data_IF_205754505683
#
_entry.id   IF_205754505683
#
_cell.length_a   1.000
_cell.length_b   1.000
_cell.length_c   1.000
_cell.angle_alpha   90.00
_cell.angle_beta   90.00
_cell.angle_gamma   90.00
#
_symmetry.space_group_name_H-M   'P 1'
#
loop_
_entity.id
_entity.type
_entity.pdbx_description
1 polymer ?
#
# COMPACT_ATOMS: atom_id res chain seq x y z
N UNK A 1 -6.53 45.83 60.71
CA UNK A 1 -6.44 44.81 61.89
C UNK A 1 -6.72 43.20 60.99
N UNK A 2 -5.70 42.41 61.65
CA UNK A 2 -4.78 41.76 61.04
C UNK A 2 -5.23 39.70 61.16
N UNK A 3 -4.33 39.22 61.26
CA UNK A 3 -2.91 39.03 61.10
C UNK A 3 -2.58 37.78 60.72
N UNK A 4 -0.91 37.73 59.57
CA UNK A 4 -0.35 36.83 59.44
C UNK A 4 0.70 36.25 60.86
N UNK A 5 1.03 35.05 60.87
CA UNK A 5 1.76 34.93 62.00
C UNK A 5 2.97 33.78 61.44
N UNK A 6 3.81 34.52 61.48
CA UNK A 6 5.64 33.87 61.40
C UNK A 6 5.63 33.14 62.47
N UNK A 7 6.83 32.46 62.33
CA UNK A 7 7.76 31.90 63.27
C UNK A 7 7.56 30.78 64.72
N UNK A 8 8.43 30.03 64.85
CA UNK A 8 9.92 30.09 64.80
C UNK A 8 10.38 28.97 65.78
N UNK A 9 11.73 28.26 66.01
CA UNK A 9 12.01 27.60 66.89
C UNK A 9 11.92 26.67 67.86
N UNK A 10 12.38 25.84 68.09
CA UNK A 10 13.87 25.50 68.40
C UNK A 10 14.37 24.18 69.50
N UNK A 11 14.79 23.26 68.75
CA UNK A 11 15.70 22.11 69.42
C UNK A 11 14.93 21.17 70.55
N UNK A 12 15.30 20.20 70.79
CA UNK A 12 16.65 19.49 71.30
C UNK A 12 16.70 17.92 70.93
N UNK A 13 17.63 17.25 70.55
CA UNK A 13 17.86 15.55 70.97
C UNK A 13 17.54 14.52 71.78
N UNK A 14 16.96 13.36 70.92
CA UNK A 14 18.44 12.07 72.28
C UNK A 14 17.94 11.05 71.12
N UNK A 15 19.14 10.52 70.82
CA UNK A 15 19.89 9.61 70.58
C UNK A 15 18.87 8.07 70.03
N UNK A 16 19.35 7.07 69.37
CA UNK A 16 19.28 5.71 69.13
C UNK A 16 18.99 5.26 67.62
N UNK A 17 19.88 4.78 66.49
CA UNK A 17 20.59 4.39 66.76
C UNK A 17 20.24 2.67 66.37
N UNK A 18 20.57 2.15 64.79
CA UNK A 18 20.58 1.33 63.97
C UNK A 18 21.32 1.61 62.90
N UNK A 19 21.85 0.59 61.95
CA UNK A 19 22.80 1.08 61.11
C UNK A 19 22.47 0.89 59.81
N UNK A 20 23.43 1.56 59.07
CA UNK A 20 23.73 2.62 57.19
C UNK A 20 23.75 0.63 56.71
N UNK A 21 22.95 0.47 55.63
CA UNK A 21 22.59 -0.48 54.65
C UNK A 21 23.25 0.12 53.32
N UNK A 22 24.31 0.36 53.19
CA UNK A 22 24.77 1.11 52.12
C UNK A 22 24.02 0.56 50.76
N UNK A 23 22.90 0.98 50.60
CA UNK A 23 22.32 0.79 49.28
C UNK A 23 23.06 1.56 48.40
N UNK A 24 23.97 0.66 47.21
CA UNK A 24 24.54 1.10 46.21
C UNK A 24 23.52 1.33 44.99
N UNK A 25 23.06 2.91 44.84
CA UNK A 25 21.89 3.15 43.46
C UNK A 25 22.97 3.45 42.35
N UNK A 26 23.00 1.71 41.90
CA UNK A 26 23.40 1.85 40.58
C UNK A 26 22.26 2.72 39.74
N UNK A 27 22.59 3.94 39.40
CA UNK A 27 21.59 5.10 38.31
C UNK A 27 21.69 3.60 36.92
N UNK A 28 20.48 3.29 36.83
CA UNK A 28 20.43 3.16 35.64
C UNK A 28 19.87 4.15 34.53
N UNK A 29 20.99 4.74 34.25
CA UNK A 29 21.15 5.83 32.99
C UNK A 29 20.20 5.41 31.70
N UNK A 30 19.13 6.00 31.23
CA UNK A 30 17.74 5.79 30.57
C UNK A 30 18.85 5.33 28.92
N UNK A 31 19.22 4.30 28.83
CA UNK A 31 19.51 4.08 27.35
C UNK A 31 18.13 4.07 26.56
N UNK A 32 17.98 5.54 26.22
CA UNK A 32 17.66 6.19 24.87
C UNK A 32 18.08 5.34 23.71
N UNK A 33 18.18 3.85 23.63
CA UNK A 33 18.31 3.97 22.13
C UNK A 33 17.69 4.67 21.24
N UNK A 34 18.34 5.91 20.78
CA UNK A 34 17.92 6.44 19.62
C UNK A 34 17.83 5.32 18.43
N UNK A 35 16.74 4.72 18.28
CA UNK A 35 16.52 3.98 17.22
C UNK A 35 16.30 4.51 16.14
N UNK A 36 17.36 4.47 15.11
CA UNK A 36 17.80 5.25 13.58
C UNK A 36 16.56 4.22 13.17
N UNK A 37 14.75 4.10 13.06
CA UNK A 37 14.67 3.59 12.14
C UNK A 37 15.10 3.69 10.92
N UNK A 38 14.98 2.68 10.41
CA UNK A 38 15.97 2.49 8.73
C UNK A 38 14.88 3.18 8.40
N UNK A 39 15.17 3.93 7.04
CA UNK A 39 14.99 4.84 6.59
C UNK A 39 13.90 3.95 5.59
N UNK A 40 12.57 4.60 5.82
CA UNK A 40 11.17 4.27 5.97
C UNK A 40 11.26 3.93 3.81
N UNK A 41 11.40 2.74 3.47
CA UNK A 41 11.21 2.79 1.77
C UNK A 41 10.56 3.69 1.10
N UNK A 42 11.26 4.41 0.31
CA UNK A 42 10.06 5.92 -0.39
C UNK A 42 9.75 4.88 -1.26
N UNK A 43 8.25 5.05 -1.51
CA UNK A 43 7.51 4.45 -2.56
C UNK A 43 6.47 5.22 -3.09
N UNK A 44 5.47 5.19 -3.98
CA UNK A 44 4.64 5.83 -4.66
C UNK A 44 3.49 4.79 -4.86
N UNK A 45 3.51 3.79 -3.92
CA UNK A 45 1.98 3.21 -3.65
C UNK A 45 3.01 2.77 -2.30
N UNK A 46 1.79 2.69 -0.86
CA UNK A 46 1.88 1.40 -0.19
C UNK A 46 2.42 0.17 -0.35
N UNK A 47 2.00 -0.08 -0.81
CA UNK A 47 1.92 -1.67 -1.87
C UNK A 47 2.38 -1.96 -2.79
N UNK A 48 3.94 -2.34 -3.19
CA UNK A 48 4.22 -2.62 -4.54
C UNK A 48 4.25 -3.54 -4.71
N UNK A 49 3.97 -4.97 -4.99
CA UNK A 49 3.89 -6.56 -5.14
C UNK A 49 4.18 -6.88 -6.63
N UNK A 50 4.36 -8.33 -6.66
CA UNK A 50 4.48 -9.29 -8.02
C UNK A 50 4.20 -10.26 -7.28
N UNK A 51 3.03 -10.88 -7.84
CA UNK A 51 2.47 -11.92 -7.81
C UNK A 51 3.65 -13.68 -8.35
N UNK A 52 3.54 -14.55 -7.54
CA UNK A 52 4.16 -15.60 -7.80
C UNK A 52 3.04 -16.49 -8.12
N UNK A 53 1.70 -16.86 -8.11
CA UNK A 53 1.27 -17.78 -7.84
C UNK A 53 1.15 -19.27 -8.85
N UNK A 54 2.00 -18.72 -9.93
CA UNK A 54 2.41 -19.51 -11.22
C UNK A 54 2.96 -21.14 -10.56
N UNK A 55 4.16 -20.30 -9.17
CA UNK A 55 5.24 -21.21 -8.67
C UNK A 55 4.73 -21.46 -7.54
N UNK A 56 4.40 -20.47 -6.70
CA UNK A 56 3.57 -20.69 -5.01
C UNK A 56 2.55 -21.57 -5.07
N UNK A 57 1.83 -21.47 -5.88
CA UNK A 57 0.38 -22.30 -6.19
C UNK A 57 0.48 -23.69 -6.71
N UNK A 58 0.88 -22.91 -8.09
CA UNK A 58 0.68 -23.80 -9.62
C UNK A 58 1.64 -25.49 -9.39
N UNK A 59 2.35 -24.99 -8.97
CA UNK A 59 4.16 -25.92 -8.57
C UNK A 59 3.86 -26.53 -7.35
N UNK A 60 3.48 -26.31 -6.33
CA UNK A 60 2.99 -26.32 -4.67
C UNK A 60 3.20 -28.31 -4.78
N UNK A 61 2.68 -28.91 -5.43
CA UNK A 61 2.58 -30.36 -5.55
C UNK A 61 3.77 -31.11 -5.84
N UNK A 62 4.50 -30.39 -6.96
CA UNK A 62 5.81 -30.86 -7.75
C UNK A 62 6.40 -30.60 -7.45
N UNK A 63 7.14 -29.98 -5.84
CA UNK A 63 8.09 -29.43 -5.64
C UNK A 63 8.59 -29.38 -3.77
N UNK A 64 7.32 -30.08 -3.44
CA UNK A 64 7.01 -29.78 -1.88
C UNK A 64 8.61 -29.95 -1.30
N UNK A 65 9.43 -30.57 -1.56
CA UNK A 65 10.87 -30.88 -0.86
C UNK A 65 12.27 -31.06 -1.53
N UNK A 66 12.08 -30.05 -2.42
CA UNK A 66 12.93 -29.97 -3.73
C UNK A 66 13.83 -29.11 -3.71
N UNK A 67 15.09 -28.98 -3.00
CA UNK A 67 15.75 -27.93 -2.62
C UNK A 67 16.75 -27.40 -3.46
N UNK A 68 16.63 -27.99 -4.60
CA UNK A 68 17.09 -27.54 -5.86
C UNK A 68 15.97 -26.32 -6.43
N UNK A 69 14.82 -26.34 -5.86
CA UNK A 69 13.84 -25.66 -6.12
C UNK A 69 13.96 -24.35 -5.54
N UNK A 70 14.71 -24.40 -4.07
CA UNK A 70 14.66 -23.13 -3.61
C UNK A 70 15.95 -22.12 -4.14
N UNK A 71 16.94 -22.43 -4.79
CA UNK A 71 17.53 -21.94 -5.59
C UNK A 71 16.36 -20.62 -7.07
N UNK A 72 15.53 -21.30 -7.64
CA UNK A 72 14.30 -20.74 -7.65
C UNK A 72 13.70 -19.65 -7.05
N UNK A 73 13.14 -20.21 -6.22
CA UNK A 73 12.42 -19.03 -4.84
C UNK A 73 13.22 -18.29 -4.85
N UNK A 74 14.89 -18.36 -4.62
CA UNK A 74 15.79 -17.25 -4.16
C UNK A 74 15.45 -16.44 -5.13
N UNK A 75 15.65 -16.79 -6.69
CA UNK A 75 15.99 -16.02 -7.84
C UNK A 75 14.73 -14.92 -7.88
N UNK A 76 13.72 -16.00 -7.66
CA UNK A 76 12.61 -14.73 -8.03
C UNK A 76 12.08 -13.83 -6.97
N UNK A 77 12.68 -13.96 -5.60
CA UNK A 77 12.25 -13.08 -4.55
C UNK A 77 13.60 -11.76 -5.02
N UNK A 78 14.77 -12.63 -5.42
CA UNK A 78 15.61 -11.23 -5.53
C UNK A 78 15.32 -10.21 -7.13
N UNK A 79 14.71 -11.38 -7.97
CA UNK A 79 14.52 -11.04 -8.73
C UNK A 79 13.23 -9.12 -8.86
N UNK A 80 12.22 -9.81 -7.80
CA UNK A 80 11.32 -8.98 -7.37
C UNK A 80 11.52 -7.86 -6.28
N UNK A 81 12.85 -7.93 -5.27
CA UNK A 81 13.19 -7.15 -4.55
C UNK A 81 14.28 -5.86 -5.50
N UNK A 82 14.41 -6.36 -6.58
CA UNK A 82 15.61 -5.37 -7.45
C UNK A 82 14.51 -4.27 -8.39
N UNK A 83 13.14 -4.43 -8.04
CA UNK A 83 12.20 -3.28 -8.90
C UNK A 83 11.79 -2.35 -7.74
N UNK A 84 12.71 -2.51 -6.94
CA UNK A 84 11.81 -1.84 -5.26
C UNK A 84 10.62 -2.12 -5.02
N UNK A 85 10.23 -3.48 -5.23
CA UNK A 85 8.55 -3.91 -4.73
C UNK A 85 8.58 -3.91 -3.04
N UNK A 86 7.85 -3.51 -2.21
CA UNK A 86 7.51 -4.02 -0.94
C UNK A 86 7.25 -4.97 -0.46
N UNK A 87 6.52 -5.39 -1.16
CA UNK A 87 5.65 -7.19 -1.08
C UNK A 87 6.19 -8.37 -2.13
N UNK A 88 5.93 -9.43 -1.42
CA UNK A 88 5.45 -11.01 -2.98
C UNK A 88 4.67 -11.06 -2.36
N UNK A 89 3.22 -10.83 -3.83
CA UNK A 89 2.56 -12.12 -3.24
C UNK A 89 2.57 -13.46 -3.15
N UNK A 90 1.60 -14.46 -2.21
CA UNK A 90 2.21 -16.00 -2.15
C UNK A 90 1.00 -16.39 -2.50
N UNK A 91 0.79 -17.32 -3.51
CA UNK A 91 -0.68 -18.25 -3.44
C UNK A 91 -0.40 -19.61 -2.88
N UNK A 92 0.74 -19.94 -2.48
CA UNK A 92 0.60 -21.55 -1.96
C UNK A 92 -0.73 -21.67 -1.12
N UNK A 93 -1.46 -22.89 -1.22
CA UNK A 93 -2.46 -23.05 -0.08
C UNK A 93 -2.67 -22.96 1.19
N UNK A 94 -3.22 -22.84 2.40
CA UNK A 94 -3.01 -23.12 3.26
C UNK A 94 -3.18 -24.17 4.08
N UNK A 95 -3.56 -25.43 3.41
CA UNK A 95 -3.31 -26.43 3.59
C UNK A 95 -1.95 -27.36 4.27
N UNK A 96 -1.82 -27.93 5.55
CA UNK A 96 -1.14 -28.61 6.70
C UNK A 96 0.09 -29.17 5.35
N UNK A 97 -0.35 -30.06 4.32
CA UNK A 97 0.29 -30.54 3.02
C UNK A 97 1.40 -29.36 2.85
N UNK A 98 1.18 -28.05 2.66
CA UNK A 98 2.00 -27.25 1.40
C UNK A 98 2.64 -26.04 2.63
N UNK A 99 2.33 -26.22 3.84
CA UNK A 99 3.08 -25.31 5.02
C UNK A 99 4.75 -25.29 4.87
N UNK A 100 4.96 -26.74 4.70
CA UNK A 100 6.86 -26.38 4.53
C UNK A 100 7.19 -26.08 2.78
N UNK A 101 6.11 -25.85 1.77
CA UNK A 101 6.42 -24.79 0.68
C UNK A 101 6.29 -23.72 0.91
N UNK A 102 5.23 -23.38 1.77
CA UNK A 102 5.05 -22.02 1.76
C UNK A 102 6.05 -21.25 3.12
N UNK A 103 6.34 -22.23 4.18
CA UNK A 103 7.66 -21.22 4.75
C UNK A 103 9.12 -21.43 3.94
N UNK A 104 9.36 -21.96 3.04
CA UNK A 104 10.33 -21.77 1.88
C UNK A 104 10.28 -20.26 1.19
N UNK A 105 9.05 -20.36 0.78
CA UNK A 105 8.45 -19.18 0.00
C UNK A 105 8.77 -18.33 0.77
N UNK A 106 8.38 -17.55 2.31
CA UNK A 106 8.22 -16.91 3.70
C UNK A 106 9.52 -16.05 3.26
N UNK A 107 10.30 -17.35 3.84
CA UNK A 107 12.01 -17.67 4.26
C UNK A 107 12.92 -16.53 3.46
N UNK A 108 12.48 -17.41 2.12
CA UNK A 108 13.30 -16.61 0.90
C UNK A 108 12.82 -14.93 0.82
N UNK A 109 11.31 -15.02 0.75
CA UNK A 109 10.92 -13.01 0.98
C UNK A 109 11.76 -12.42 2.05
N UNK A 110 11.91 -12.99 3.19
CA UNK A 110 12.73 -12.52 4.63
C UNK A 110 14.09 -11.89 3.86
N UNK A 111 14.68 -13.22 3.72
CA UNK A 111 16.24 -12.68 2.93
C UNK A 111 15.69 -11.45 2.20
N UNK A 112 15.13 -11.03 1.69
CA UNK A 112 15.40 -10.38 0.25
C UNK A 112 14.98 -9.09 0.96
N UNK A 113 14.42 -8.96 1.77
CA UNK A 113 13.57 -7.65 2.76
C UNK A 113 12.71 -7.44 1.75
N UNK A 114 11.39 -8.36 1.49
CA UNK A 114 10.15 -8.40 1.23
C UNK A 114 9.11 -8.70 2.54
N UNK A 115 8.05 -7.65 2.46
CA UNK A 115 6.75 -8.37 3.02
C UNK A 115 5.99 -9.10 2.40
N UNK A 116 5.52 -10.18 3.20
CA UNK A 116 4.59 -10.93 2.08
C UNK A 116 2.96 -10.71 2.40
N UNK A 117 2.18 -10.94 1.11
CA UNK A 117 1.29 -10.89 0.95
C UNK A 117 0.76 -12.41 1.10
N UNK A 118 -0.43 -13.03 1.60
CA UNK A 118 -0.44 -13.87 1.42
C UNK A 118 -1.90 -14.25 0.84
N UNK A 119 -1.72 -14.80 -0.43
CA UNK A 119 -2.67 -14.73 -1.11
C UNK A 119 -3.28 -16.06 -1.67
N UNK A 120 -3.22 -16.87 -0.76
CA UNK A 120 -3.71 -18.55 -0.53
C UNK A 120 -4.77 -18.81 -0.66
N UNK A 121 -5.56 -19.29 -0.74
CA UNK A 121 -6.52 -20.54 -0.42
C UNK A 121 -6.61 -21.92 0.29
N UNK A 122 -7.68 -22.12 1.03
CA UNK A 122 -8.05 -23.67 1.14
C UNK A 122 -8.71 -24.12 0.19
N UNK A 123 -7.67 -25.51 -0.03
CA UNK A 123 -7.52 -26.38 -1.23
C UNK A 123 -9.26 -26.54 -1.52
N UNK A 124 -9.93 -27.14 -0.56
CA UNK A 124 -11.16 -27.11 -0.61
C UNK A 124 -12.22 -26.24 -0.53
N UNK A 125 -11.97 -24.91 -1.21
CA UNK A 125 -12.74 -23.85 -1.28
C UNK A 125 -13.11 -24.05 -2.57
N UNK A 126 -12.03 -24.20 -3.60
CA UNK A 126 -12.28 -24.17 -4.93
C UNK A 126 -12.04 -25.37 -5.77
N UNK A 127 -11.73 -26.36 -4.73
CA UNK A 127 -11.43 -28.41 -4.95
C UNK A 127 -10.56 -28.36 -5.88
N UNK A 128 -9.40 -27.63 -5.66
CA UNK A 128 -7.91 -27.89 -5.97
C UNK A 128 -7.39 -29.24 -4.91
N UNK A 129 -6.51 -29.54 -5.93
CA UNK A 129 -5.97 -30.76 -5.55
C UNK A 129 -6.78 -32.06 -4.92
N UNK A 130 -8.11 -32.09 -5.81
CA UNK A 130 -8.49 -33.27 -5.27
C UNK A 130 -9.37 -33.18 -3.62
N UNK A 131 -9.16 -31.89 -2.78
CA UNK A 131 -9.87 -31.70 -1.99
C UNK A 131 -11.26 -31.65 -1.98
N UNK A 132 -12.01 -32.40 -0.85
CA UNK A 132 -13.40 -32.24 -0.98
C UNK A 132 -13.92 -30.60 -0.33
N UNK A 133 -15.29 -30.22 -1.16
CA UNK A 133 -15.79 -28.88 -0.59
C UNK A 133 -16.05 -28.28 0.57
N UNK A 134 -15.82 -27.06 0.56
CA UNK A 134 -15.60 -26.42 1.83
C UNK A 134 -16.90 -25.64 1.47
N UNK A 135 -17.44 -25.23 3.33
CA UNK A 135 -18.53 -24.49 3.40
C UNK A 135 -17.54 -22.94 4.05
N UNK A 136 -18.13 -21.94 4.26
CA UNK A 136 -18.11 -20.35 4.57
C UNK A 136 -17.40 -20.90 6.00
N UNK A 137 -18.00 -21.45 7.46
CA UNK A 137 -18.43 -21.70 8.22
C UNK A 137 -16.61 -22.75 8.85
N UNK A 138 -16.76 -23.95 7.94
CA UNK A 138 -15.50 -24.18 7.70
C UNK A 138 -14.18 -23.51 7.20
N UNK A 139 -14.25 -22.38 6.66
CA UNK A 139 -13.39 -21.77 5.92
C UNK A 139 -12.87 -20.76 7.52
N UNK A 140 -13.63 -20.35 7.76
CA UNK A 140 -13.62 -19.32 8.85
C UNK A 140 -12.64 -19.49 10.19
N UNK A 141 -13.00 -21.10 10.10
CA UNK A 141 -12.68 -21.99 11.69
C UNK A 141 -11.09 -22.34 11.20
N UNK A 142 -11.16 -22.74 10.21
CA UNK A 142 -9.62 -23.64 9.75
C UNK A 142 -8.78 -21.86 9.33
N UNK A 143 -8.62 -20.81 9.14
CA UNK A 143 -8.51 -19.62 8.82
C UNK A 143 -7.54 -18.84 10.18
N UNK A 144 -8.83 -19.33 11.26
CA UNK A 144 -8.88 -18.46 12.65
C UNK A 144 -7.27 -19.40 12.93
N UNK A 145 -7.86 -21.01 13.01
CA UNK A 145 -6.37 -21.81 13.35
C UNK A 145 -5.43 -21.82 12.65
N UNK A 146 -5.25 -21.48 11.20
CA UNK A 146 -4.15 -21.54 10.56
C UNK A 146 -3.06 -20.45 11.16
N UNK A 147 -3.87 -19.00 11.91
CA UNK A 147 -3.13 -17.78 11.69
C UNK A 147 -2.50 -18.28 13.56
N UNK A 148 -3.17 -18.72 14.15
CA UNK A 148 -3.11 -19.25 15.65
C UNK A 148 -2.19 -20.12 15.99
N UNK A 149 -1.85 -21.40 14.94
CA UNK A 149 -1.25 -22.71 15.02
C UNK A 149 -0.12 -22.10 14.92
N UNK A 150 0.23 -21.35 13.51
CA UNK A 150 1.22 -21.05 12.88
C UNK A 150 1.86 -19.94 12.90
N UNK A 151 2.19 -18.81 14.17
CA UNK A 151 2.18 -17.49 14.23
C UNK A 151 3.92 -17.15 13.53
N UNK A 152 4.67 -18.48 13.72
CA UNK A 152 5.79 -17.94 13.02
C UNK A 152 6.17 -17.14 11.38
N UNK A 153 4.70 -17.77 10.56
CA UNK A 153 4.81 -16.95 9.56
C UNK A 153 4.92 -15.53 9.16
N UNK A 154 3.93 -15.14 10.21
CA UNK A 154 3.90 -13.39 10.36
C UNK A 154 4.77 -12.45 11.06
N UNK A 155 5.10 -11.35 9.65
CA UNK A 155 5.77 -10.51 10.34
C UNK A 155 4.71 -8.91 10.58
N UNK A 156 5.42 -8.23 11.17
CA UNK A 156 4.95 -6.97 11.43
C UNK A 156 5.15 -6.30 9.76
N UNK A 157 3.93 -5.77 9.21
CA UNK A 157 3.84 -4.96 7.88
C UNK A 157 3.31 -6.13 6.60
N UNK A 158 3.14 -7.41 7.20
CA UNK A 158 2.88 -8.53 5.69
C UNK A 158 0.97 -7.96 5.59
N UNK A 159 0.34 -8.74 4.80
CA UNK A 159 -0.83 -9.00 4.62
C UNK A 159 -1.33 -9.81 4.15
N UNK A 160 -2.74 -10.53 5.13
CA UNK A 160 -2.83 -11.92 4.78
C UNK A 160 -4.77 -11.68 3.89
N UNK A 161 -4.74 -12.37 3.00
CA UNK A 161 -6.14 -12.68 2.24
C UNK A 161 -6.21 -14.04 2.34
N UNK A 162 -7.47 -14.41 2.81
CA UNK A 162 -7.80 -16.05 3.15
C UNK A 162 -7.90 -16.17 2.01
N UNK A 163 -8.93 -16.00 1.40
CA UNK A 163 -8.91 -15.90 -0.04
C UNK A 163 -9.31 -14.75 -1.43
N UNK A 164 -8.05 -15.06 -1.59
CA UNK A 164 -8.09 -14.27 -3.67
C UNK A 164 -9.22 -14.54 -4.17
N UNK A 165 -10.44 -13.82 -5.19
CA UNK A 165 -11.40 -14.01 -5.69
C UNK A 165 -12.29 -15.61 -5.11
N UNK A 166 -13.15 -15.29 -3.83
CA UNK A 166 -13.86 -16.15 -2.89
C UNK A 166 -14.45 -16.56 -3.91
N UNK A 167 -15.36 -15.84 -5.08
CA UNK A 167 -16.50 -16.04 -5.49
C UNK A 167 -15.95 -17.70 -6.24
N UNK A 168 -14.81 -17.78 -6.79
CA UNK A 168 -14.61 -18.64 -7.10
C UNK A 168 -14.54 -20.16 -6.66
N UNK A 169 -15.02 -20.13 -5.45
CA UNK A 169 -15.09 -21.47 -4.83
C UNK A 169 -16.65 -21.14 -3.15
N UNK A 170 -16.48 -22.26 -2.77
CA UNK A 170 -17.35 -22.40 -1.71
C UNK A 170 -18.84 -22.25 -2.25
N UNK A 171 -19.70 -21.25 -1.42
CA UNK A 171 -21.52 -21.53 -2.03
C UNK A 171 -21.31 -20.34 -3.59
N UNK A 172 -20.10 -20.53 -3.88
CA UNK A 172 -19.96 -19.57 -5.33
C UNK A 172 -20.05 -18.10 -5.53
N UNK A 173 -20.15 -18.09 -7.06
CA UNK A 173 -20.08 -16.32 -7.43
C UNK A 173 -21.79 -15.57 -7.31
N UNK A 174 -21.61 -14.67 -6.35
CA UNK A 174 -22.89 -13.80 -6.49
C UNK A 174 -23.82 -13.48 -7.36
N UNK A 175 -22.51 -12.91 -8.13
CA UNK A 175 -23.74 -12.21 -9.52
C UNK A 175 -24.02 -14.16 -10.41
N UNK A 176 -23.71 -15.20 -9.83
CA UNK A 176 -24.72 -16.35 -10.44
C UNK A 176 -25.74 -16.91 -9.58
N UNK A 177 -25.30 -17.12 -7.86
CA UNK A 177 -26.35 -17.47 -7.18
C UNK A 177 -27.43 -16.32 -6.60
N UNK A 178 -26.95 -15.29 -6.70
CA UNK A 178 -27.70 -14.34 -6.22
C UNK A 178 -27.63 -14.01 -4.40
N UNK A 179 -26.85 -14.40 -3.81
CA UNK A 179 -26.35 -14.86 -2.48
C UNK A 179 -25.32 -13.46 -2.04
N UNK A 180 -25.87 -12.21 -2.98
CA UNK A 180 -24.78 -10.84 -2.43
C UNK A 180 -24.56 -10.90 -0.73
N UNK A 181 -25.57 -10.68 -0.46
CA UNK A 181 -25.76 -10.71 1.66
C UNK A 181 -24.69 -11.50 1.94
N UNK A 182 -24.90 -12.77 1.61
CA UNK A 182 -24.04 -13.76 2.31
C UNK A 182 -22.67 -13.70 1.71
N UNK A 183 -22.74 -13.21 0.59
CA UNK A 183 -21.28 -13.09 0.50
C UNK A 183 -20.23 -11.99 1.49
N UNK A 184 -21.20 -10.88 1.19
CA UNK A 184 -20.78 -9.45 2.05
C UNK A 184 -20.57 -10.02 3.39
N UNK A 185 -21.55 -10.61 4.29
CA UNK A 185 -21.11 -11.49 5.74
C UNK A 185 -19.68 -12.12 5.79
N UNK A 186 -19.68 -12.98 4.60
CA UNK A 186 -18.54 -13.49 4.78
C UNK A 186 -17.33 -13.22 5.11
N UNK A 187 -17.11 -11.96 3.69
CA UNK A 187 -16.35 -11.28 3.59
C UNK A 187 -16.03 -10.52 5.03
N UNK A 188 -17.20 -9.73 5.85
CA UNK A 188 -16.87 -9.02 6.96
C UNK A 188 -16.57 -10.00 8.31
N UNK A 189 -17.08 -10.88 7.64
CA UNK A 189 -16.73 -12.48 9.56
C UNK A 189 -15.51 -12.46 8.86
N UNK A 190 -14.70 -13.05 7.84
CA UNK A 190 -13.56 -13.53 7.41
C UNK A 190 -12.26 -11.83 8.03
N UNK A 191 -12.82 -10.58 7.81
CA UNK A 191 -12.19 -9.54 8.22
C UNK A 191 -11.66 -9.61 9.58
N UNK A 192 -12.65 -9.76 10.47
CA UNK A 192 -13.02 -10.07 12.00
C UNK A 192 -12.04 -11.00 12.65
N UNK A 193 -12.32 -12.19 11.74
CA UNK A 193 -11.89 -13.41 12.59
C UNK A 193 -10.20 -13.17 12.30
N UNK A 194 -10.26 -12.66 11.55
CA UNK A 194 -8.70 -12.83 11.19
C UNK A 194 -7.82 -11.52 11.53
N UNK A 195 -8.58 -10.50 12.13
CA UNK A 195 -7.79 -9.44 12.98
C UNK A 195 -7.26 -9.57 14.24
N UNK A 196 -8.89 -10.45 14.69
CA UNK A 196 -8.80 -11.07 15.82
C UNK A 196 -7.58 -12.10 15.85
N UNK A 197 -7.30 -12.93 15.17
CA UNK A 197 -6.47 -13.94 15.46
C UNK A 197 -4.99 -13.03 15.66
N UNK A 198 -4.50 -12.16 14.27
CA UNK A 198 -3.34 -11.40 14.58
C UNK A 198 -3.47 -10.65 15.62
N UNK A 199 -4.08 -10.24 16.63
CA UNK A 199 -4.09 -9.50 17.60
C UNK A 199 -3.52 -10.19 18.57
N UNK A 200 -4.62 -11.73 18.70
CA UNK A 200 -4.00 -12.28 19.89
C UNK A 200 -2.58 -12.89 19.74
N UNK A 201 -2.07 -12.99 18.67
CA UNK A 201 -0.27 -13.48 18.15
C UNK A 201 0.43 -12.07 18.37
N UNK A 202 -0.41 -11.04 18.37
CA UNK A 202 0.65 -10.20 18.53
C UNK A 202 1.54 -9.37 17.07
N UNK A 203 0.63 -9.78 16.17
CA UNK A 203 1.47 -9.16 14.68
C UNK A 203 0.27 -8.05 14.69
N UNK A 204 0.90 -7.03 13.64
CA UNK A 204 0.43 -5.91 12.43
C UNK A 204 0.62 -6.90 10.91
N UNK A 205 -0.66 -7.37 10.98
CA UNK A 205 -0.70 -7.75 9.66
C UNK A 205 -2.19 -7.54 8.98
N UNK A 206 -2.08 -7.04 7.79
CA UNK A 206 -3.18 -6.37 7.36
C UNK A 206 -3.90 -7.70 6.78
N UNK A 207 -5.45 -7.40 7.08
CA UNK A 207 -6.27 -8.37 6.76
C UNK A 207 -7.37 -8.28 5.53
N UNK A 208 -7.14 -6.99 5.86
CA UNK A 208 -9.06 -6.44 4.70
C UNK A 208 -8.86 -6.06 3.22
N UNK A 209 -7.71 -6.81 2.91
CA UNK A 209 -7.16 -6.89 1.26
C UNK A 209 -8.34 -7.95 0.45
N UNK A 210 -9.76 -8.01 0.66
CA UNK A 210 -10.32 -9.04 0.35
C UNK A 210 -10.35 -8.46 -1.29
N UNK A 211 -10.21 -9.30 -2.21
CA UNK A 211 -9.65 -9.64 -3.60
C UNK A 211 -10.83 -9.97 -4.12
N UNK A 212 -11.09 -9.66 -4.96
CA UNK A 212 -12.88 -10.34 -5.97
C UNK A 212 -12.16 -9.72 -7.44
N UNK A 213 -13.30 -10.13 -8.33
CA UNK A 213 -12.85 -9.35 -10.05
C UNK A 213 -14.17 -8.33 -9.65
N UNK A 214 -13.12 -7.63 -10.81
CA UNK A 214 -14.00 -6.38 -10.94
C UNK A 214 -15.22 -6.14 -11.16
N UNK A 215 -16.30 -7.02 -11.73
CA UNK A 215 -17.48 -6.66 -11.67
C UNK A 215 -18.02 -7.70 -10.20
N UNK A 216 -17.53 -8.46 -9.55
CA UNK A 216 -18.04 -8.71 -8.35
C UNK A 216 -18.05 -7.75 -7.53
N UNK A 217 -16.86 -6.74 -7.43
CA UNK A 217 -15.95 -5.64 -6.60
C UNK A 217 -17.33 -4.68 -6.89
N UNK A 218 -17.80 -4.33 -7.95
CA UNK A 218 -18.95 -3.43 -8.41
C UNK A 218 -20.13 -3.77 -7.56
N UNK A 219 -20.70 -4.70 -7.35
CA UNK A 219 -21.50 -5.42 -7.13
C UNK A 219 -21.94 -5.69 -5.61
N UNK A 220 -20.32 -6.08 -4.79
CA UNK A 220 -20.55 -6.40 -3.38
C UNK A 220 -20.01 -4.92 -2.95
N UNK A 221 -19.29 -4.62 -3.09
CA UNK A 221 -18.27 -3.28 -2.60
C UNK A 221 -19.55 -1.99 -2.45
N UNK A 222 -20.25 -2.00 -1.69
CA UNK A 222 -21.22 -0.31 -1.59
C UNK A 222 -20.21 -0.17 -0.13
N UNK A 223 -20.58 1.54 -0.01
CA UNK A 223 -19.99 1.97 1.08
C UNK A 223 -20.16 1.58 2.55
N UNK A 224 -21.28 0.80 3.30
CA UNK A 224 -21.34 -0.27 3.91
C UNK A 224 -20.23 -1.26 4.29
N UNK A 225 -20.47 -1.66 3.26
CA UNK A 225 -20.00 -2.71 2.99
C UNK A 225 -18.33 -2.61 3.44
N UNK A 226 -17.80 -1.68 2.29
CA UNK A 226 -16.32 -1.14 2.14
C UNK A 226 -16.02 -0.63 3.44
N UNK A 227 -17.00 0.40 4.36
CA UNK A 227 -16.68 0.49 5.81
C UNK A 227 -16.35 -0.85 6.51
N UNK A 228 -17.10 -1.58 6.15
CA UNK A 228 -17.38 -2.58 7.75
C UNK A 228 -15.98 -3.53 7.17
N UNK A 229 -14.85 -3.17 5.87
CA UNK A 229 -14.20 -3.80 5.92
C UNK A 229 -12.75 -2.97 5.41
N UNK A 230 -13.09 -2.30 6.63
CA UNK A 230 -11.61 -1.30 6.80
C UNK A 230 -11.79 -0.22 6.00
N UNK A 231 -12.22 0.34 5.03
CA UNK A 231 -12.50 1.50 3.96
C UNK A 231 -12.00 0.93 2.57
N UNK A 232 -11.20 -0.32 2.15
CA UNK A 232 -10.42 -0.47 1.35
C UNK A 232 -11.22 -1.50 0.65
N UNK A 233 -11.30 -1.36 -1.09
CA UNK A 233 -11.78 -2.28 -2.11
C UNK A 233 -10.47 -2.87 -3.04
N UNK A 234 -9.93 -3.94 -2.76
CA UNK A 234 -9.22 -4.86 -3.37
C UNK A 234 -9.98 -5.48 -4.32
N UNK A 235 -8.90 -5.04 -5.77
CA UNK A 235 -9.90 -5.65 -7.41
C UNK A 235 -8.74 -6.21 -7.71
N UNK A 236 -9.08 -7.25 -8.47
CA UNK A 236 -8.40 -8.31 -9.40
C UNK A 236 -9.58 -7.81 -11.15
N UNK A 237 -8.34 -7.09 -11.79
CA UNK A 237 -9.02 -6.24 -12.98
C UNK A 237 -8.17 -6.90 -13.89
N UNK A 238 -8.11 -7.17 -14.96
CA UNK A 238 -7.79 -7.73 -16.18
C UNK A 238 -8.81 -6.76 -16.98
N UNK A 239 -8.38 -5.70 -18.21
CA UNK A 239 -9.02 -4.76 -18.99
C UNK A 239 -8.44 -4.22 -20.53
N UNK A 240 -9.18 -4.40 -21.41
CA UNK A 240 -8.28 -4.19 -22.87
C UNK A 240 -7.82 -3.02 -23.07
N UNK A 241 -7.69 -1.61 -22.14
CA UNK A 241 -7.12 -0.53 -22.25
C UNK A 241 -6.67 0.35 -20.82
N UNK A 242 -5.80 0.48 -20.81
CA UNK A 242 -5.42 1.77 -19.38
C UNK A 242 -5.96 2.51 -19.31
N UNK A 243 -7.31 3.32 -20.03
CA UNK A 243 -8.16 4.10 -19.93
C UNK A 243 -8.93 4.01 -19.38
N UNK A 244 -9.12 2.55 -19.81
CA UNK A 244 -10.75 1.76 -18.50
C UNK A 244 -9.73 1.50 -17.74
N UNK A 245 -8.97 0.65 -17.06
CA UNK A 245 -8.30 0.44 -15.66
C UNK A 245 -8.89 1.74 -14.70
N UNK A 246 -8.27 3.04 -15.31
CA UNK A 246 -8.35 4.15 -14.96
C UNK A 246 -9.89 4.28 -14.37
N UNK A 247 -10.60 4.44 -14.98
CA UNK A 247 -12.20 5.06 -15.16
C UNK A 247 -12.69 4.02 -14.63
N UNK A 248 -12.51 2.44 -14.39
CA UNK A 248 -13.35 1.52 -13.75
C UNK A 248 -12.52 2.13 -12.31
N UNK A 249 -11.57 2.10 -12.06
CA UNK A 249 -10.93 1.99 -10.50
C UNK A 249 -11.40 3.78 -9.77
N UNK A 250 -11.71 4.64 -10.43
CA UNK A 250 -12.74 5.74 -10.39
C UNK A 250 -13.68 5.49 -9.80
N UNK A 251 -14.72 5.05 -10.68
CA UNK A 251 -16.13 4.59 -10.50
C UNK A 251 -16.40 3.52 -9.01
N UNK A 252 -15.50 2.76 -8.91
CA UNK A 252 -15.13 1.78 -8.10
C UNK A 252 -15.26 2.82 -6.40
N UNK A 253 -14.14 4.22 -6.71
CA UNK A 253 -13.95 4.73 -5.62
C UNK A 253 -15.00 5.91 -5.33
N UNK A 254 -16.17 6.37 -6.19
CA UNK A 254 -17.22 6.88 -5.73
C UNK A 254 -18.43 6.23 -5.75
N UNK A 255 -18.37 4.68 -5.86
CA UNK A 255 -19.52 3.84 -5.54
C UNK A 255 -19.35 3.69 -4.27
N UNK A 256 -18.37 3.03 -4.15
CA UNK A 256 -17.55 2.52 -2.55
C UNK A 256 -17.24 3.55 -1.19
N UNK A 257 -16.41 4.54 -2.01
CA UNK A 257 -16.00 5.47 -0.60
C UNK A 257 -15.12 4.78 -0.04
N UNK A 258 -14.26 4.09 -0.62
CA UNK A 258 -12.85 3.01 -0.34
C UNK A 258 -12.10 3.51 -1.01
N UNK A 259 -10.59 3.18 -0.43
CA UNK A 259 -9.30 3.45 -1.39
C UNK A 259 -9.04 2.06 -2.20
N UNK A 260 -8.36 1.66 -3.08
CA UNK A 260 -8.27 0.91 -3.85
C UNK A 260 -7.23 0.51 -3.83
N UNK A 261 -6.86 -1.25 -4.01
CA UNK A 261 -5.58 -1.79 -4.04
C UNK A 261 -6.02 -2.75 -5.51
N UNK A 262 -4.90 -2.40 -6.25
CA UNK A 262 -4.88 -3.50 -7.66
C UNK A 262 -4.34 -5.19 -6.89
N UNK A 263 -5.34 -6.04 -6.67
CA UNK A 263 -4.83 -6.93 -6.16
C UNK A 263 -4.55 -8.03 -6.96
N UNK A 264 -4.88 -8.20 -8.63
CA UNK A 264 -4.21 -8.52 -9.33
C UNK A 264 -4.23 -7.44 -10.64
N UNK A 265 -3.47 -7.08 -11.62
CA UNK A 265 -3.68 -6.56 -12.78
C UNK A 265 -2.01 -7.24 -13.73
N UNK A 266 -2.17 -7.30 -14.80
CA UNK A 266 -1.49 -7.33 -15.64
C UNK A 266 -2.13 -7.22 -16.97
N UNK A 267 -1.24 -7.33 -18.23
CA UNK A 267 -1.89 -6.98 -19.52
C UNK A 267 -2.80 -7.52 -19.69
N UNK A 268 -4.01 -7.01 -21.24
CA UNK A 268 -4.87 -7.70 -21.40
C UNK A 268 -4.54 -9.61 -21.53
N UNK A 269 -5.46 -10.12 -20.54
CA UNK A 269 -5.65 -11.71 -21.12
C UNK A 269 -5.70 -11.98 -22.60
N UNK A 270 -4.99 -12.98 -23.25
CA UNK A 270 -4.99 -13.44 -24.61
C UNK A 270 -6.32 -13.85 -25.04
N UNK A 271 -6.83 -14.74 -24.21
CA UNK A 271 -7.88 -14.88 -24.75
C UNK A 271 -9.51 -14.55 -24.35
N UNK A 272 -9.19 -13.20 -23.83
CA UNK A 272 -10.02 -12.01 -23.82
C UNK A 272 -9.80 -10.55 -24.88
N UNK A 273 -8.64 -10.20 -25.13
CA UNK A 273 -8.03 -9.42 -25.65
C UNK A 273 -7.26 -9.42 -26.62
N UNK A 274 -6.82 -10.51 -27.20
CA UNK A 274 -6.06 -10.68 -28.32
C UNK A 274 -4.34 -10.99 -27.83
N UNK A 275 -3.89 -11.20 -28.48
CA UNK A 275 -1.87 -11.29 -28.03
C UNK A 275 -1.43 -10.33 -28.16
N UNK A 276 -0.76 -9.87 -26.85
CA UNK A 276 0.38 -9.05 -27.12
C UNK A 276 1.86 -9.40 -27.19
N UNK A 277 2.89 -8.63 -28.18
CA UNK A 277 4.30 -9.22 -27.75
C UNK A 277 4.77 -8.37 -26.67
N UNK A 278 5.99 -8.48 -26.40
CA UNK A 278 6.86 -7.93 -25.51
C UNK A 278 6.48 -6.35 -25.22
N UNK A 279 6.80 -5.71 -26.35
CA UNK A 279 6.78 -4.34 -26.40
C UNK A 279 5.59 -3.70 -26.12
N UNK A 280 4.29 -4.61 -26.86
CA UNK A 280 3.37 -3.81 -26.98
C UNK A 280 2.61 -3.85 -24.99
N UNK A 281 3.08 -5.04 -24.50
CA UNK A 281 2.86 -5.64 -23.13
C UNK A 281 3.63 -4.13 -22.27
N UNK A 282 4.84 -4.07 -22.64
CA UNK A 282 5.33 -3.29 -21.67
C UNK A 282 4.93 -1.56 -22.04
N UNK A 283 4.34 -1.16 -22.77
CA UNK A 283 3.83 0.33 -23.44
C UNK A 283 2.44 0.07 -22.85
N UNK A 284 1.61 -1.29 -22.68
CA UNK A 284 0.07 -0.99 -21.78
C UNK A 284 0.57 -0.76 -20.79
N UNK A 285 1.29 -1.71 -20.03
CA UNK A 285 1.88 -1.74 -18.37
C UNK A 285 2.37 0.08 -18.31
N UNK A 286 3.24 0.56 -18.74
CA UNK A 286 3.40 2.31 -18.57
C UNK A 286 2.32 2.77 -18.90
N UNK A 287 1.41 3.08 -20.01
CA UNK A 287 0.03 3.73 -19.96
C UNK A 287 -0.79 3.38 -18.50
N UNK A 288 -1.08 1.92 -18.47
CA UNK A 288 -1.47 2.00 -17.38
C UNK A 288 -1.16 2.62 -15.74
N UNK A 289 0.02 2.14 -15.68
CA UNK A 289 0.54 2.86 -14.40
C UNK A 289 0.61 4.38 -14.41
N UNK A 290 0.73 4.97 -15.59
CA UNK A 290 0.65 6.50 -15.37
C UNK A 290 -0.40 7.05 -15.00
N UNK A 291 -1.41 6.05 -15.49
CA UNK A 291 -2.71 6.70 -14.95
C UNK A 291 -3.51 6.35 -13.86
N UNK A 292 -2.88 5.15 -13.11
CA UNK A 292 -2.84 4.64 -11.89
C UNK A 292 -2.39 5.37 -10.75
N UNK A 293 -1.48 5.74 -11.21
CA UNK A 293 -0.49 6.57 -10.58
C UNK A 293 -1.10 8.07 -10.05
N UNK A 294 -1.86 8.86 -11.36
CA UNK A 294 -2.48 9.48 -11.29
C UNK A 294 -3.83 9.79 -10.40
N UNK A 295 -4.36 8.56 -9.60
CA UNK A 295 -5.28 8.61 -8.70
C UNK A 295 -4.67 7.96 -7.32
N UNK A 296 -5.07 9.37 -6.76
CA UNK A 296 -4.69 9.14 -5.36
C UNK A 296 -5.49 8.16 -4.08
N UNK A 297 -6.33 7.60 -4.47
CA UNK A 297 -7.51 6.45 -4.15
C UNK A 297 -6.73 5.35 -4.12
N UNK A 298 -5.96 5.02 -5.36
CA UNK A 298 -4.75 4.13 -5.29
C UNK A 298 -4.07 4.04 -4.47
N UNK A 299 -3.37 3.24 -3.41
CA UNK A 299 -2.60 2.70 -2.68
C UNK A 299 -1.94 1.62 -2.35
N UNK A 300 -2.17 0.64 -3.89
CA UNK A 300 -1.49 -0.12 -3.52
C UNK A 300 -1.52 -1.54 -4.73
N UNK A 301 -0.53 -1.64 -6.05
CA UNK A 301 -0.19 -2.39 -6.69
C UNK A 301 0.46 -3.73 -6.84
N UNK A 302 -0.29 -5.09 -7.42
CA UNK A 302 0.05 -6.19 -7.21
C UNK A 302 0.27 -6.36 -8.99
N UNK A 303 1.45 -6.63 -9.40
CA UNK A 303 1.19 -6.96 -11.00
C UNK A 303 1.26 -9.02 -10.46
N UNK A 304 0.33 -9.08 -11.70
CA UNK A 304 0.68 -10.49 -12.25
C UNK A 304 1.39 -10.71 -13.52
N UNK A 305 2.34 -11.47 -13.55
CA UNK A 305 3.00 -12.23 -12.93
C UNK A 305 4.28 -12.29 -12.89
N UNK A 306 5.04 -12.76 -12.27
CA UNK A 306 6.69 -13.13 -11.85
C UNK A 306 7.23 -13.95 -13.42
N UNK A 307 6.65 -15.27 -13.11
CA UNK A 307 6.68 -16.44 -14.43
C UNK A 307 6.02 -17.10 -14.93
N UNK A 308 5.81 -17.81 -15.67
CA UNK A 308 4.80 -18.74 -16.23
C UNK A 308 3.37 -18.32 -16.59
N UNK A 309 3.66 -17.06 -16.64
CA UNK A 309 1.52 -16.61 -17.09
C UNK A 309 2.57 -16.02 -18.37
N UNK A 310 1.06 -15.88 -19.16
CA UNK A 310 0.96 -14.90 -20.83
C UNK A 310 1.47 -13.16 -20.41
N UNK A 311 1.47 -12.76 -19.77
CA UNK A 311 2.02 -11.52 -18.43
C UNK A 311 3.23 -11.29 -18.25
N UNK A 312 4.19 -12.65 -18.06
CA UNK A 312 5.32 -12.75 -17.07
C UNK A 312 6.33 -11.87 -16.96
N UNK A 313 7.41 -11.62 -16.40
CA UNK A 313 8.26 -10.54 -16.03
C UNK A 313 9.43 -10.93 -16.39
N UNK A 314 9.61 -12.37 -16.47
CA UNK A 314 10.77 -13.03 -15.88
C UNK A 314 10.41 -14.20 -17.26
N UNK A 315 11.42 -14.83 -17.72
CA UNK A 315 11.05 -16.05 -18.59
C UNK A 315 11.55 -17.14 -17.32
N UNK A 316 11.04 -18.11 -17.81
CA UNK A 316 12.03 -19.43 -16.79
C UNK A 316 12.95 -19.73 -16.38
N UNK A 317 14.23 -19.36 -17.65
CA UNK A 317 15.26 -18.93 -17.51
C UNK A 317 15.92 -17.69 -16.46
N UNK A 318 14.83 -16.99 -16.18
CA UNK A 318 15.44 -15.82 -15.35
C UNK A 318 16.00 -14.48 -16.16
N UNK A 319 15.48 -14.86 -17.64
CA UNK A 319 15.64 -13.03 -18.35
C UNK A 319 14.77 -11.98 -18.36
N UNK A 320 14.63 -11.24 -18.20
CA UNK A 320 13.86 -9.99 -18.45
C UNK A 320 13.20 -9.66 -19.25
N UNK A 321 11.53 -9.47 -18.75
CA UNK A 321 11.04 -9.19 -20.13
C UNK A 321 11.22 -7.84 -20.57
N UNK A 322 10.94 -6.92 -21.48
CA UNK A 322 10.51 -5.32 -21.37
C UNK A 322 9.70 -4.79 -20.54
N UNK A 323 8.90 -5.36 -20.07
CA UNK A 323 7.63 -5.45 -18.77
C UNK A 323 8.70 -4.77 -17.53
N UNK A 324 10.02 -5.93 -17.17
CA UNK A 324 10.28 -5.13 -15.95
C UNK A 324 10.64 -3.96 -15.66
N UNK A 325 11.52 -3.28 -16.91
CA UNK A 325 11.99 -1.78 -16.78
C UNK A 325 11.13 -0.80 -16.62
N UNK A 326 9.86 -1.08 -16.95
CA UNK A 326 8.73 -0.37 -16.74
C UNK A 326 8.12 -0.74 -15.67
N UNK A 327 7.77 -1.66 -14.80
CA UNK A 327 7.23 -1.83 -13.46
C UNK A 327 8.42 -1.12 -12.46
N UNK A 328 9.98 -1.42 -12.82
CA UNK A 328 11.19 -0.73 -11.99
C UNK A 328 11.06 0.63 -11.96
N UNK A 329 10.16 1.29 -13.19
CA UNK A 329 10.32 2.91 -13.29
C UNK A 329 8.98 3.30 -12.09
N UNK A 330 8.13 2.44 -12.00
CA UNK A 330 7.30 3.19 -10.70
C UNK A 330 7.23 2.36 -9.33
N UNK A 331 8.07 1.30 -9.59
CA UNK A 331 7.97 0.60 -8.22
C UNK A 331 9.50 1.19 -7.26
N UNK A 332 10.41 2.32 -8.01
CA UNK A 332 11.45 2.77 -7.64
C UNK A 332 11.80 4.39 -7.69
N UNK A 333 10.13 5.20 -7.07
CA UNK A 333 10.45 6.53 -8.06
C UNK A 333 11.37 7.12 -7.01
N UNK A 334 11.49 8.37 -7.94
CA UNK A 334 12.38 9.54 -7.73
C UNK A 334 11.48 10.39 -6.67
N UNK A 335 12.13 11.12 -5.74
CA UNK A 335 11.78 11.89 -4.88
C UNK A 335 12.10 13.42 -5.26
N UNK A 336 11.45 14.33 -5.31
CA UNK A 336 11.76 15.87 -5.55
C UNK A 336 11.18 16.52 -4.32
N UNK A 337 12.26 17.05 -3.66
CA UNK A 337 11.96 18.10 -2.70
C UNK A 337 12.06 19.24 -2.73
N UNK A 338 11.67 20.03 -2.37
CA UNK A 338 11.83 21.54 -2.02
C UNK A 338 11.23 22.85 -1.41
N UNK A 339 11.59 24.04 -1.80
CA UNK A 339 10.88 25.16 -0.96
C UNK A 339 10.16 25.76 -1.87
N UNK A 340 8.60 26.31 -1.37
CA UNK A 340 8.04 27.26 -2.24
C UNK A 340 8.04 28.55 -1.99
N UNK A 341 8.51 29.76 -2.00
CA UNK A 341 8.95 30.78 -1.71
C UNK A 341 7.66 32.42 -2.34
N UNK A 342 7.90 33.32 -2.22
CA UNK A 342 6.99 35.17 -2.94
C UNK A 342 9.01 35.21 -2.87
N UNK A 343 8.46 36.38 -3.77
CA UNK A 343 9.62 37.23 -4.26
C UNK A 343 10.08 37.71 -3.21
N UNK A 344 9.60 37.89 -1.81
CA UNK A 344 10.64 38.02 -0.56
C UNK A 344 11.35 37.18 0.10
N UNK A 345 11.15 35.90 -0.24
CA UNK A 345 11.68 34.85 0.36
C UNK A 345 10.84 33.86 1.18
N UNK A 346 9.52 34.76 1.51
CA UNK A 346 8.17 34.03 2.01
C UNK A 346 7.95 32.76 1.85
N UNK A 347 7.56 32.03 2.69
CA UNK A 347 6.82 30.67 2.40
C UNK A 347 5.64 31.13 2.39
N UNK A 348 5.63 30.25 0.71
CA UNK A 348 4.35 29.75 0.25
C UNK A 348 3.91 28.88 0.77
N UNK A 349 2.75 28.83 1.86
CA UNK A 349 1.96 27.47 2.16
C UNK A 349 0.96 27.04 1.34
N UNK A 350 0.46 25.65 1.44
CA UNK A 350 -0.74 25.46 0.24
C UNK A 350 -0.36 25.55 -0.91
N UNK A 351 0.70 26.17 -1.37
CA UNK A 351 0.96 26.05 -3.29
C UNK A 351 0.82 24.01 -3.63
N UNK A 352 0.28 24.42 -4.80
CA UNK A 352 0.33 22.99 -5.46
C UNK A 352 1.10 22.26 -6.39
N UNK A 353 1.71 21.86 -5.91
CA UNK A 353 3.10 20.82 -6.54
C UNK A 353 2.26 19.59 -7.38
N UNK A 354 2.37 19.90 -8.64
CA UNK A 354 1.74 18.74 -9.60
C UNK A 354 3.01 18.12 -10.75
N UNK A 355 3.13 16.87 -10.48
CA UNK A 355 3.94 16.67 -10.88
C UNK A 355 3.42 15.77 -12.32
N UNK A 356 2.31 15.56 -12.87
CA UNK A 356 1.75 14.83 -14.00
C UNK A 356 1.30 13.49 -13.43
N UNK A 357 1.71 13.48 -12.21
CA UNK A 357 1.36 11.71 -11.68
C UNK A 357 0.72 11.85 -10.44
N UNK A 358 1.63 12.78 -9.41
CA UNK A 358 1.05 12.87 -8.38
C UNK A 358 0.49 14.31 -7.91
N UNK A 359 0.04 15.25 -7.06
CA UNK A 359 0.19 16.05 -6.82
C UNK A 359 0.40 15.96 -4.90
N UNK A 360 0.74 17.36 -4.51
CA UNK A 360 1.55 17.58 -3.29
C UNK A 360 0.86 19.11 -2.82
N UNK A 361 0.97 19.31 -1.24
CA UNK A 361 0.89 21.04 -0.94
C UNK A 361 1.79 20.92 -0.36
N UNK A 362 2.32 22.43 -0.20
CA UNK A 362 3.41 22.98 0.36
C UNK A 362 3.07 23.45 1.79
N UNK A 363 3.89 22.79 2.84
CA UNK A 363 3.81 23.23 4.03
C UNK A 363 3.39 24.51 4.69
N UNK A 364 3.63 25.08 6.23
CA UNK A 364 3.45 26.09 6.62
C UNK A 364 4.87 26.88 6.18
N UNK A 365 5.78 25.89 6.09
CA UNK A 365 7.02 26.24 5.66
C UNK A 365 7.29 26.27 4.06
N UNK A 366 6.40 26.07 3.91
CA UNK A 366 6.63 25.98 2.21
C UNK A 366 7.51 24.78 1.72
N UNK A 367 7.59 23.64 2.23
CA UNK A 367 8.26 22.80 1.99
C UNK A 367 7.45 21.99 1.05
N UNK A 368 8.45 21.02 -0.03
CA UNK A 368 7.21 20.13 -0.69
C UNK A 368 8.30 18.93 -0.57
N UNK A 369 7.58 17.63 -0.67
CA UNK A 369 8.15 16.56 -1.30
C UNK A 369 6.59 15.60 -2.37
N UNK A 370 7.26 15.15 -3.70
CA UNK A 370 6.81 15.02 -4.55
C UNK A 370 7.29 13.60 -5.02
N UNK A 371 6.84 12.26 -5.41
CA UNK A 371 6.89 11.33 -5.83
C UNK A 371 7.04 10.92 -7.39
N UNK A 372 7.88 10.84 -8.66
CA UNK A 372 8.24 10.64 -9.59
C UNK A 372 8.49 9.19 -10.13
N UNK A 373 7.87 9.00 -11.19
CA UNK A 373 8.70 7.49 -11.27
C UNK A 373 9.72 7.79 -12.55
N UNK A 374 10.58 6.59 -12.07
CA UNK A 374 12.21 6.92 -12.50
C UNK A 374 12.53 6.98 -14.44
N UNK A 375 12.88 7.87 -15.04
CA UNK A 375 13.55 8.21 -16.25
C UNK A 375 12.61 8.62 -16.96
N UNK A 376 11.22 9.35 -16.40
CA UNK A 376 10.68 10.63 -16.91
C UNK A 376 11.20 12.24 -16.76
N UNK A 377 10.73 12.42 -17.77
CA UNK A 377 11.49 14.22 -17.89
C UNK A 377 10.88 15.02 -16.89
N UNK A 378 11.44 14.83 -15.83
CA UNK A 378 10.83 15.83 -14.55
C UNK A 378 10.16 16.79 -14.46
N UNK A 379 9.37 17.17 -14.78
CA UNK A 379 8.36 18.77 -14.93
C UNK A 379 7.38 18.80 -13.70
N UNK A 380 7.89 20.14 -13.00
CA UNK A 380 6.99 20.22 -11.80
C UNK A 380 5.87 21.64 -12.56
N UNK A 381 4.64 21.58 -12.03
CA UNK A 381 3.34 22.73 -12.40
C UNK A 381 3.22 22.48 -10.76
N UNK A 382 3.83 24.20 -10.84
CA UNK A 382 3.49 24.72 -9.30
C UNK A 382 2.25 25.93 -9.31
N UNK A 383 1.59 25.64 -8.82
CA UNK A 383 0.44 26.92 -8.57
C UNK A 383 -0.11 27.42 -6.97
N UNK A 384 -0.19 28.46 -6.80
CA UNK A 384 -0.85 29.19 -5.76
C UNK A 384 -1.89 30.20 -5.99
N UNK A 385 -2.76 30.45 -4.62
CA UNK A 385 -3.88 31.64 -5.17
C UNK A 385 -2.99 32.72 -4.51
N UNK A 386 -2.83 33.86 -6.04
CA UNK A 386 -2.48 35.00 -5.95
C UNK A 386 -1.27 35.25 -6.84
N UNK A 387 -0.56 34.04 -6.82
CA UNK A 387 0.41 33.92 -7.84
C UNK A 387 0.04 33.47 -9.24
N UNK A 388 1.18 33.53 -10.43
CA UNK A 388 1.65 33.25 -11.52
C UNK A 388 1.45 31.50 -11.59
N UNK A 389 0.98 30.55 -12.42
CA UNK A 389 1.53 29.27 -12.37
C UNK A 389 2.95 29.06 -12.91
N UNK A 390 3.58 28.28 -12.38
CA UNK A 390 5.09 28.23 -12.55
C UNK A 390 5.10 26.81 -12.79
N UNK A 391 6.16 26.20 -14.41
CA UNK A 391 6.48 25.30 -14.76
C UNK A 391 7.66 25.18 -14.83
N UNK A 392 8.50 24.07 -14.52
CA UNK A 392 9.78 24.00 -14.07
C UNK A 392 10.36 22.49 -14.39
N UNK A 393 11.46 22.26 -15.35
CA UNK A 393 12.24 21.12 -15.72
C UNK A 393 13.08 21.01 -14.22
N UNK A 394 12.94 19.71 -13.41
CA UNK A 394 14.22 19.39 -12.31
C UNK A 394 15.08 18.52 -13.51
N UNK A 395 16.41 19.38 -12.67
CA UNK A 395 17.46 19.25 -13.87
C UNK A 395 18.85 17.86 -12.83
N UNK A 396 18.32 18.05 -11.04
CA UNK A 396 19.07 17.60 -10.32
C UNK A 396 17.73 17.33 -9.11
N UNK A 397 17.20 16.35 -9.34
CA UNK A 397 16.41 15.71 -8.77
C UNK A 397 17.10 15.07 -6.95
N UNK A 398 17.94 15.09 -6.77
CA UNK A 398 18.67 14.86 -5.66
C UNK A 398 19.05 16.08 -4.74
N UNK A 399 19.04 16.77 -5.72
CA UNK A 399 19.23 18.53 -4.32
C UNK A 399 17.43 19.46 -4.53
N UNK A 400 17.75 19.88 -3.16
CA UNK A 400 16.56 20.48 -3.00
C UNK A 400 16.09 21.49 -3.94
N UNK A 401 15.25 21.91 -4.49
CA UNK A 401 15.14 22.92 -5.49
C UNK A 401 14.04 23.88 -4.38
N UNK A 402 14.81 25.21 -5.07
CA UNK A 402 13.71 26.92 -4.48
C UNK A 402 13.17 27.43 -5.49
N UNK A 403 11.60 27.39 -5.45
CA UNK A 403 10.99 27.99 -6.37
C UNK A 403 10.08 29.26 -5.58
N UNK A 404 10.67 30.58 -6.17
CA UNK A 404 10.39 31.92 -6.00
C UNK A 404 9.32 32.07 -7.23
N UNK A 405 8.09 31.97 -6.41
CA UNK A 405 6.97 32.38 -6.97
C UNK A 405 6.49 33.79 -7.45
N UNK A 406 6.02 34.38 -8.47
CA UNK A 406 6.05 35.75 -8.86
C UNK A 406 4.67 35.98 -8.84
N UNK A 407 3.94 36.83 -8.02
CA UNK A 407 2.55 37.76 -7.99
C UNK A 407 1.90 37.57 -9.43
N UNK A 408 1.04 37.28 -9.20
CA UNK A 408 -0.22 37.29 -11.06
C UNK A 408 0.06 38.79 -10.93
N UNK A 409 0.35 39.13 -12.17
CA UNK A 409 0.02 40.88 -12.65
C UNK A 409 -1.26 40.53 -13.32
N UNK A 410 -2.36 41.20 -12.34
CA UNK A 410 -3.71 41.65 -12.65
C UNK A 410 -3.92 42.72 -13.52
N UNK A 411 -4.26 42.11 -14.75
CA UNK A 411 -4.67 43.71 -15.59
C UNK A 411 -5.87 44.46 -15.10
N UNK A 412 -5.99 45.89 -15.72
CA UNK A 412 -6.91 46.76 -14.71
C UNK A 412 -7.90 46.26 -14.24
N UNK A 413 -9.12 46.09 -15.58
CA UNK A 413 -9.92 45.01 -15.24
C UNK A 413 -10.01 43.96 -14.20
N UNK A 414 -9.22 42.92 -14.36
CA UNK A 414 -9.09 42.15 -12.97
C UNK A 414 -9.12 42.65 -11.86
N UNK A 415 -8.23 44.21 -11.62
CA UNK A 415 -8.21 44.46 -10.44
C UNK A 415 -8.89 45.00 -9.66
N UNK A 416 -10.08 45.79 -10.58
CA UNK A 416 -11.47 46.41 -10.56
C UNK A 416 -12.45 45.52 -10.32
N UNK A 417 -12.79 44.32 -10.91
CA UNK A 417 -13.05 43.20 -10.58
C UNK A 417 -12.95 42.78 -9.35
N UNK A 418 -11.72 42.00 -9.16
CA UNK A 418 -11.10 41.39 -7.79
C UNK A 418 -11.35 42.65 -6.49
N UNK A 419 -11.70 44.65 -6.36
CA UNK A 419 -11.94 45.11 -5.67
C UNK A 419 -13.50 44.96 -4.96
N UNK A 420 -14.21 44.88 -6.56
CA UNK A 420 -15.55 44.81 -6.51
C UNK A 420 -15.71 43.51 -5.59
N UNK A 421 -15.60 42.34 -6.53
CA UNK A 421 -16.02 41.21 -5.58
C UNK A 421 -15.42 40.87 -4.27
N UNK A 422 -14.66 41.61 -3.61
CA UNK A 422 -13.88 42.10 -2.16
C UNK A 422 -15.27 43.26 -1.26
N UNK A 423 -15.21 44.01 -1.53
CA UNK A 423 -16.16 44.97 -1.57
C UNK A 423 -17.93 43.74 -1.32
N UNK A 424 -18.16 43.40 -2.54
CA UNK A 424 -19.56 42.62 -1.86
C UNK A 424 -19.24 41.21 -0.91
N UNK A 425 -18.14 40.93 -0.83
CA UNK A 425 -18.19 39.63 0.00
C UNK A 425 -18.12 40.43 1.95
N UNK A 426 -17.52 41.16 1.45
CA UNK A 426 -17.24 42.42 3.07
C UNK A 426 -18.70 42.50 3.15
N UNK A 427 -19.57 43.03 2.28
CA UNK A 427 -21.11 43.49 2.70
C UNK A 427 -22.17 41.89 3.04
N UNK A 428 -21.51 41.16 2.46
CA UNK A 428 -22.56 39.78 2.48
C UNK A 428 -22.30 39.41 3.10
N UNK A 429 -21.24 39.26 4.21
CA UNK A 429 -20.73 38.49 5.54
C UNK A 429 -20.25 36.83 5.31
N UNK A 430 -20.26 36.47 4.11
CA UNK A 430 -20.05 35.36 3.48
C UNK A 430 -18.66 35.15 3.48
N UNK A 431 -18.01 34.32 4.65
CA UNK A 431 -16.61 33.36 3.95
C UNK A 431 -16.92 32.20 3.48
#
# INVERSE_FOLDING_TARGET
MPILNKNLRRLLLVAGGFPLATLVFVGAAPFFASGQSEPSLRTLWEIQAVDTVKYSRDEARLHPRDPNFDAVIDQQMRAIASLGATHVALGTPYDEEFLPFLERWVSAARKHRLNVWYRGNWSGWEGWYDYPPMSRGQHLVKTENFILDHPFLFEDGDIFTACPECENGGPGDPRRNSDVRGHRQFLIDEFWITSNAFAKIKRDVRSNLASMNGDVARLVMDRATTKALGGIVTVDHYVGTPAKLARDLSDLVEQSGGLIVLGETGVPIPDIHGRMNEREQALWIDQALAEVARLDAVIGVNYWVNVGGSTELWSSSGVPREGVAILKKYFSPQFVTGFVTDAQSQPVRAARVDSGYRDTMTTESGFFEIALPSDDELSLKIAAPGFAEQKLVVRNPDEPLNIALQQRQLNWWQRLWARLGDFFRNLTGTD
#
